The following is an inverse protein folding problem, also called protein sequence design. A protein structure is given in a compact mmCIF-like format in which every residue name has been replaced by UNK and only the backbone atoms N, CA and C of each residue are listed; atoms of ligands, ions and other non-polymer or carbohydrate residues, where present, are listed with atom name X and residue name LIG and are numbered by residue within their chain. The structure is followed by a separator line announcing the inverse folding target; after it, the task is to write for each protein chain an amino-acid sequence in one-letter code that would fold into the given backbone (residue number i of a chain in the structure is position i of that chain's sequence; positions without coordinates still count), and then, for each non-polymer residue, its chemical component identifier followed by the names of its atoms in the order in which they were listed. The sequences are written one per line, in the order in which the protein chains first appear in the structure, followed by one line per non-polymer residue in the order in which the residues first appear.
data_IF_756140950258
#
_entry.id   IF_756140950258
#
_cell.length_a   1.000
_cell.length_b   1.000
_cell.length_c   1.000
_cell.angle_alpha   90.00
_cell.angle_beta   90.00
_cell.angle_gamma   90.00
#
_symmetry.space_group_name_H-M   'P 1'
#
loop_
_entity.id
_entity.type
_entity.pdbx_description
1 polymer ?
#
# COMPACT_ATOMS: atom_id res chain seq x y z
N UNK A 1 8.87 -17.03 18.63
CA UNK A 1 8.46 -16.67 17.48
C UNK A 1 8.76 -17.96 16.36
N UNK A 2 9.94 -18.75 16.53
CA UNK A 2 9.87 -20.02 15.80
C UNK A 2 9.27 -20.67 15.11
N UNK A 3 7.91 -20.65 16.31
CA UNK A 3 6.67 -21.53 15.82
C UNK A 3 5.83 -21.13 14.64
N UNK A 4 5.53 -19.27 14.72
CA UNK A 4 4.88 -18.54 13.35
C UNK A 4 5.15 -19.05 11.98
N UNK A 5 7.08 -19.35 11.88
CA UNK A 5 7.35 -19.53 10.22
C UNK A 5 6.61 -20.79 9.99
N UNK A 6 6.86 -21.63 10.36
CA UNK A 6 6.22 -23.28 10.27
C UNK A 6 5.04 -23.42 10.01
N UNK A 7 4.09 -22.58 11.06
CA UNK A 7 2.44 -22.96 11.16
C UNK A 7 2.06 -22.29 9.35
N UNK A 8 2.43 -21.56 8.72
CA UNK A 8 1.75 -20.86 8.06
C UNK A 8 2.08 -21.54 6.78
N UNK A 9 3.41 -22.68 6.70
CA UNK A 9 3.92 -22.93 5.64
C UNK A 9 3.79 -24.76 5.27
N UNK A 10 2.56 -25.21 6.64
CA UNK A 10 2.68 -26.54 6.53
C UNK A 10 1.46 -26.81 6.34
N UNK A 11 0.17 -25.87 5.48
CA UNK A 11 -0.86 -26.59 5.55
C UNK A 11 -1.47 -25.25 4.23
N UNK A 12 -2.06 -26.47 2.96
CA UNK A 12 -3.26 -26.08 2.56
C UNK A 12 -4.62 -25.19 2.75
N UNK A 13 -4.53 -23.83 2.90
CA UNK A 13 -5.25 -22.74 3.44
C UNK A 13 -6.64 -22.85 1.84
N UNK A 14 -7.92 -22.22 2.30
CA UNK A 14 -9.10 -21.82 1.92
C UNK A 14 -8.49 -19.80 1.78
N UNK A 15 -9.34 -19.15 1.43
CA UNK A 15 -8.81 -17.72 1.84
C UNK A 15 -9.58 -17.10 3.20
N UNK A 16 -10.62 -17.74 3.42
CA UNK A 16 -11.26 -17.47 4.50
C UNK A 16 -10.31 -18.11 6.04
N UNK A 17 -9.61 -19.01 5.70
CA UNK A 17 -8.72 -19.91 6.36
C UNK A 17 -7.55 -19.02 6.62
N UNK A 18 -7.17 -18.15 5.62
CA UNK A 18 -5.94 -17.07 5.42
C UNK A 18 -6.09 -15.66 6.34
N UNK A 19 -7.51 -15.52 6.10
CA UNK A 19 -8.25 -13.94 6.61
C UNK A 19 -8.02 -14.33 8.49
N UNK A 20 -8.69 -15.49 8.80
CA UNK A 20 -8.97 -15.64 10.28
C UNK A 20 -7.78 -16.18 10.82
N UNK A 21 -6.40 -16.66 10.19
CA UNK A 21 -5.67 -17.11 10.40
C UNK A 21 -4.59 -15.58 10.83
N UNK A 22 -4.58 -14.60 10.17
CA UNK A 22 -3.81 -13.22 10.02
C UNK A 22 -4.66 -12.74 10.68
N UNK A 23 -6.15 -12.71 11.17
CA UNK A 23 -6.47 -11.63 12.55
C UNK A 23 -6.13 -12.63 13.43
N UNK A 24 -6.21 -13.94 14.09
CA UNK A 24 -5.57 -14.47 15.33
C UNK A 24 -4.61 -13.45 15.38
N UNK A 25 -3.12 -14.18 14.52
CA UNK A 25 -1.83 -13.72 14.30
C UNK A 25 -2.15 -12.01 14.85
N UNK A 26 -2.70 -11.08 14.56
CA UNK A 26 -2.54 -9.78 14.86
C UNK A 26 -3.20 -9.81 16.56
N UNK A 27 -4.30 -10.07 16.92
CA UNK A 27 -4.74 -9.98 17.94
C UNK A 27 -4.12 -10.68 19.35
N UNK A 28 -3.72 -12.23 19.00
CA UNK A 28 -3.16 -12.49 19.28
C UNK A 28 -2.06 -11.99 20.33
N UNK A 29 -1.45 -11.48 19.42
CA UNK A 29 0.10 -10.85 19.32
C UNK A 29 0.12 -9.37 19.53
N UNK A 30 -0.87 -8.75 19.68
CA UNK A 30 -0.72 -7.21 18.94
C UNK A 30 0.41 -6.39 20.54
N UNK A 31 -0.01 -6.74 21.56
CA UNK A 31 1.03 -6.47 22.53
C UNK A 31 2.47 -6.17 21.92
N UNK A 32 2.77 -7.79 21.60
CA UNK A 32 4.13 -7.65 21.18
C UNK A 32 4.65 -6.82 19.73
N UNK A 33 3.72 -6.85 19.28
CA UNK A 33 3.49 -6.72 17.91
C UNK A 33 3.28 -4.45 17.51
N UNK A 34 2.71 -4.53 19.16
CA UNK A 34 2.65 -2.86 19.46
C UNK A 34 4.04 -2.43 19.61
N UNK A 35 4.62 -3.17 20.53
CA UNK A 35 5.92 -3.26 21.49
C UNK A 35 7.32 -2.92 20.25
N UNK A 36 7.47 -3.83 19.10
CA UNK A 36 8.38 -3.78 18.39
C UNK A 36 8.01 -2.95 17.21
N UNK A 37 6.61 -2.46 16.47
CA UNK A 37 6.53 -1.64 15.42
C UNK A 37 6.13 0.30 16.02
N UNK A 38 5.90 -0.11 16.95
CA UNK A 38 5.03 1.97 17.43
C UNK A 38 6.36 2.74 16.69
N UNK A 39 7.23 3.22 17.16
CA UNK A 39 8.15 3.99 16.79
C UNK A 39 8.24 4.14 15.37
N UNK A 40 8.33 3.34 14.56
CA UNK A 40 8.46 2.77 12.85
C UNK A 40 6.95 3.34 12.73
N UNK A 41 6.48 2.88 13.19
CA UNK A 41 4.59 3.46 12.90
C UNK A 41 4.59 5.02 12.91
N UNK A 42 4.95 5.61 14.45
CA UNK A 42 4.64 6.90 15.02
C UNK A 42 5.49 7.32 13.62
N UNK A 43 6.99 7.31 13.46
CA UNK A 43 8.03 8.07 12.49
C UNK A 43 7.21 8.02 10.96
N UNK A 44 6.42 6.76 10.62
CA UNK A 44 5.58 6.96 9.46
C UNK A 44 4.53 7.61 9.58
N UNK A 45 3.40 7.68 10.53
CA UNK A 45 2.35 8.25 10.34
C UNK A 45 3.05 10.39 11.13
N UNK A 46 3.58 10.66 11.30
CA UNK A 46 4.23 11.75 11.41
C UNK A 46 4.68 12.11 10.31
N UNK A 47 5.17 11.59 9.00
CA UNK A 47 6.18 11.83 7.84
C UNK A 47 4.77 12.06 6.89
N UNK A 48 3.69 11.42 7.15
CA UNK A 48 2.63 10.90 5.76
C UNK A 48 1.88 12.31 6.39
N UNK A 49 1.37 12.90 7.60
CA UNK A 49 0.59 13.57 7.87
C UNK A 49 1.13 14.88 7.40
N UNK A 50 2.26 15.02 7.71
CA UNK A 50 3.54 16.17 6.98
C UNK A 50 3.00 16.42 5.71
N UNK A 51 3.50 15.25 4.98
CA UNK A 51 3.28 15.02 3.62
C UNK A 51 1.81 15.59 3.10
N UNK A 52 1.00 15.14 4.06
CA UNK A 52 -0.40 15.33 3.34
C UNK A 52 -1.22 16.73 3.63
N UNK A 53 -0.45 17.49 5.23
CA UNK A 53 -0.67 18.59 5.24
C UNK A 53 -0.12 19.68 4.28
N UNK A 54 1.37 19.49 3.76
CA UNK A 54 1.71 20.23 2.87
C UNK A 54 0.50 20.34 1.53
N UNK A 55 0.34 19.18 0.70
CA UNK A 55 -0.15 18.91 -0.23
C UNK A 55 -1.81 19.44 -0.11
N UNK A 56 -2.18 19.05 0.40
CA UNK A 56 -3.79 20.33 0.95
C UNK A 56 -3.43 21.37 0.81
N UNK A 57 -2.51 22.01 1.65
CA UNK A 57 -1.91 23.36 1.49
C UNK A 57 -1.67 23.94 0.12
N UNK A 58 -0.89 22.96 -0.45
CA UNK A 58 -0.64 23.66 -2.53
C UNK A 58 -2.22 23.36 -2.89
N UNK A 59 -2.56 22.59 -2.08
CA UNK A 59 -4.31 22.18 -3.54
C UNK A 59 -4.96 23.45 -2.93
N UNK A 60 -5.29 24.06 -1.60
CA UNK A 60 -6.53 24.94 -1.49
C UNK A 60 -5.69 26.39 -1.68
N UNK A 61 -4.36 26.73 -1.45
CA UNK A 61 -3.75 27.79 -1.08
C UNK A 61 -2.85 28.20 -2.60
N UNK A 62 -2.48 27.16 -3.82
CA UNK A 62 -1.94 27.24 -4.75
C UNK A 62 -0.03 27.10 -4.27
N UNK A 63 0.59 26.81 -5.11
CA UNK A 63 2.02 26.72 -4.86
C UNK A 63 2.59 27.25 -5.58
N UNK A 64 3.85 26.72 -4.77
CA UNK A 64 5.15 27.72 -5.42
C UNK A 64 6.51 26.99 -5.16
N UNK A 65 7.66 27.28 -5.51
CA UNK A 65 8.45 26.82 -5.81
C UNK A 65 9.10 25.97 -4.58
N UNK A 66 9.03 27.09 -3.38
CA UNK A 66 9.45 26.15 -2.24
C UNK A 66 9.01 24.92 -1.17
N UNK A 67 7.12 25.51 -1.53
CA UNK A 67 6.11 24.30 -1.25
C UNK A 67 6.41 22.81 -2.01
N UNK A 68 6.62 23.15 -3.34
CA UNK A 68 6.99 21.80 -3.98
C UNK A 68 8.22 21.26 -3.75
N UNK A 69 9.08 22.29 -3.41
CA UNK A 69 10.35 21.26 -3.02
C UNK A 69 10.00 20.79 -2.05
N UNK A 70 9.46 21.62 -0.88
CA UNK A 70 8.73 21.06 0.83
C UNK A 70 7.99 19.49 0.36
N UNK A 71 7.47 19.33 -0.46
CA UNK A 71 6.64 17.72 -0.75
C UNK A 71 7.62 17.59 -1.87
N UNK A 72 8.11 17.46 -2.60
CA UNK A 72 9.41 16.55 -2.99
C UNK A 72 10.05 15.70 -2.06
N UNK A 73 10.88 16.45 -0.75
CA UNK A 73 11.43 16.21 0.08
C UNK A 73 10.60 15.30 0.66
N UNK A 74 9.47 15.43 1.76
CA UNK A 74 8.55 14.62 2.43
C UNK A 74 7.91 13.51 1.69
N UNK A 75 7.86 13.61 0.29
CA UNK A 75 7.73 12.34 -0.06
C UNK A 75 8.78 11.09 -0.69
N UNK A 76 9.93 11.44 -0.22
CA UNK A 76 11.22 10.77 -0.13
C UNK A 76 11.35 10.11 1.18
N UNK A 77 11.03 11.05 2.30
CA UNK A 77 11.45 10.73 3.29
C UNK A 77 9.79 9.76 4.14
N UNK A 78 8.52 9.98 3.69
CA UNK A 78 7.69 9.26 3.71
C UNK A 78 8.00 7.57 2.86
N UNK A 79 8.55 7.82 1.52
CA UNK A 79 8.88 6.31 0.98
C UNK A 79 9.90 5.82 1.67
N UNK A 80 11.06 6.75 2.42
CA UNK A 80 11.55 5.70 3.47
C UNK A 80 11.36 5.25 4.32
N UNK A 81 10.64 6.11 5.37
CA UNK A 81 9.74 5.84 6.44
C UNK A 81 8.82 4.10 6.15
N UNK A 82 8.23 3.89 4.73
CA UNK A 82 7.40 2.79 4.33
C UNK A 82 8.12 1.76 4.47
N UNK A 83 9.15 1.58 3.61
CA UNK A 83 10.32 0.72 3.47
C UNK A 83 10.23 0.18 4.73
N UNK A 84 11.18 1.14 5.41
CA UNK A 84 11.62 0.89 6.96
C UNK A 84 10.45 -0.31 7.81
N UNK A 85 9.04 0.71 7.56
CA UNK A 85 8.19 0.17 8.51
C UNK A 85 8.10 -1.40 7.81
N UNK A 86 7.66 -1.46 6.64
CA UNK A 86 7.41 -2.64 5.60
C UNK A 86 8.53 -3.78 6.33
N UNK A 87 9.97 -3.35 6.47
CA UNK A 87 11.19 -4.08 6.57
C UNK A 87 10.58 -4.67 8.08
N UNK A 88 10.23 -4.14 8.75
CA UNK A 88 10.18 -4.42 10.63
C UNK A 88 8.78 -5.16 10.88
N UNK A 89 7.71 -5.20 10.09
CA UNK A 89 7.01 -6.08 9.72
C UNK A 89 7.58 -7.58 9.54
N UNK A 90 7.95 -7.15 8.28
CA UNK A 90 8.53 -8.61 7.44
C UNK A 90 9.96 -9.31 8.75
N UNK A 91 10.29 -8.46 9.51
CA UNK A 91 11.49 -8.58 10.39
C UNK A 91 10.33 -9.79 11.92
N UNK A 92 9.05 -9.36 11.73
CA UNK A 92 8.42 -9.93 12.50
C UNK A 92 7.83 -11.27 12.05
N UNK A 93 7.72 -11.73 10.72
CA UNK A 93 7.14 -12.60 10.33
C UNK A 93 8.49 -13.87 9.86
N UNK A 94 9.74 -13.13 8.76
CA UNK A 94 10.45 -14.26 8.77
C UNK A 94 11.79 -14.06 9.68
N UNK A 95 11.80 -13.62 10.73
CA UNK A 95 13.41 -13.50 11.71
C UNK A 95 14.65 -13.17 11.50
N UNK A 96 14.67 -12.48 9.83
CA UNK A 96 15.69 -12.45 9.61
C UNK A 96 16.15 -10.80 9.73
N UNK A 97 17.81 -10.42 9.75
CA UNK A 97 18.58 -8.88 9.92
C UNK A 97 17.70 -7.91 9.67
N UNK A 98 16.92 -6.84 10.43
CA UNK A 98 16.51 -5.69 10.04
C UNK A 98 17.63 -5.13 8.50
N UNK A 99 18.53 -5.10 8.67
CA UNK A 99 19.17 -4.82 6.95
C UNK A 99 18.81 -5.75 5.84
N UNK A 100 18.77 -6.76 5.92
CA UNK A 100 18.31 -7.64 5.26
C UNK A 100 16.91 -7.90 4.53
N UNK A 101 15.84 -7.40 5.54
CA UNK A 101 14.10 -6.65 5.46
C UNK A 101 14.79 -5.60 4.25
N UNK A 102 15.14 -4.90 4.65
CA UNK A 102 15.52 -3.31 4.27
C UNK A 102 15.79 -3.80 2.68
N UNK A 103 16.59 -4.45 2.85
CA UNK A 103 17.12 -4.34 0.86
C UNK A 103 15.62 -4.95 0.19
N UNK A 104 15.72 -6.18 0.53
CA UNK A 104 15.02 -6.70 0.01
C UNK A 104 13.28 -5.69 -0.29
N UNK A 105 12.60 -5.10 0.90
CA UNK A 105 11.84 -4.30 0.44
C UNK A 105 11.82 -3.27 -0.34
N UNK A 106 13.32 -2.35 0.05
CA UNK A 106 13.51 -1.36 -1.43
C UNK A 106 13.78 -2.06 -2.61
N UNK A 107 14.15 -3.20 -2.96
CA UNK A 107 13.96 -3.37 -4.59
C UNK A 107 12.79 -3.90 -5.16
N UNK A 108 11.86 -4.28 -3.75
CA UNK A 108 10.09 -4.93 -4.49
C UNK A 108 9.66 -3.38 -4.26
N UNK A 109 9.53 -2.12 -3.27
CA UNK A 109 8.89 -0.69 -3.68
C UNK A 109 9.88 -0.18 -4.87
N UNK A 110 11.29 0.15 -4.76
CA UNK A 110 12.12 0.54 -6.47
C UNK A 110 11.19 -0.06 -7.70
N UNK A 111 11.06 -1.66 -7.89
CA UNK A 111 9.97 -2.01 -8.77
C UNK A 111 9.21 -1.28 -8.95
N UNK A 112 8.03 -1.76 -8.06
CA UNK A 112 6.92 -0.80 -8.03
C UNK A 112 7.20 0.96 -8.01
N UNK A 113 7.60 1.69 -8.10
CA UNK A 113 8.07 3.00 -8.25
C UNK A 113 8.10 3.53 -9.64
N UNK A 114 9.20 2.52 -9.99
CA UNK A 114 9.54 2.86 -11.67
C UNK A 114 8.74 2.27 -12.32
N UNK A 115 7.88 1.54 -12.19
CA UNK A 115 6.53 1.11 -12.77
C UNK A 115 5.44 1.93 -12.74
N UNK A 116 4.94 2.69 -11.85
CA UNK A 116 4.28 3.98 -11.73
C UNK A 116 4.93 5.34 -12.35
N UNK A 117 6.12 5.41 -12.60
CA UNK A 117 6.98 6.64 -13.05
C UNK A 117 6.69 6.29 -14.29
N UNK A 118 6.73 5.39 -15.07
CA UNK A 118 6.51 4.68 -16.15
C UNK A 118 5.19 5.38 -16.59
N UNK A 119 4.08 4.82 -15.32
CA UNK A 119 2.64 4.91 -16.45
C UNK A 119 2.42 5.97 -15.88
N UNK A 120 2.66 7.17 -15.20
CA UNK A 120 2.81 8.80 -14.81
C UNK A 120 3.05 9.57 -16.40
N UNK A 121 4.27 8.98 -17.10
CA UNK A 121 4.67 9.63 -18.14
C UNK A 121 4.05 9.59 -19.25
N UNK A 122 2.97 7.82 -19.73
CA UNK A 122 2.76 8.04 -19.91
C UNK A 122 1.26 8.97 -20.23
N UNK A 123 0.75 8.82 -19.15
CA UNK A 123 -0.25 9.69 -19.11
C UNK A 123 -0.38 10.88 -19.00
N UNK A 124 0.58 11.61 -18.59
CA UNK A 124 1.43 12.99 -19.07
C UNK A 124 1.52 13.49 -20.31
N UNK A 125 1.89 12.33 -20.93
CA UNK A 125 2.56 12.61 -22.75
C UNK A 125 1.34 12.27 -23.56
N UNK A 126 -0.33 12.07 -23.25
CA UNK A 126 -1.11 11.25 -23.52
C UNK A 126 -2.18 13.03 -23.69
N UNK A 127 -2.05 13.21 -22.38
CA UNK A 127 -3.05 14.55 -21.79
C UNK A 127 -1.91 15.83 -22.29
N UNK A 128 -0.86 16.02 -22.25
CA UNK A 128 0.11 17.40 -22.93
C UNK A 128 -0.37 16.95 -24.70
N UNK A 129 -0.04 15.76 -25.23
CA UNK A 129 -0.81 15.58 -26.79
C UNK A 129 -2.28 16.45 -27.09
N UNK A 130 -2.73 15.62 -26.29
CA UNK A 130 -4.24 16.50 -26.80
C UNK A 130 -4.21 17.87 -26.19
N UNK A 131 -3.80 18.34 -24.97
CA UNK A 131 -3.29 20.10 -25.00
C UNK A 131 -2.73 20.74 -26.15
N UNK A 132 -2.11 19.85 -26.66
CA UNK A 132 -0.86 20.56 -27.98
C UNK A 132 -1.90 20.37 -29.37
N UNK A 133 -2.43 19.61 -29.14
CA UNK A 133 -3.56 19.32 -30.65
C UNK A 133 -4.63 20.17 -30.85
N UNK A 134 -5.18 20.36 -29.28
CA UNK A 134 -6.72 21.55 -29.67
C UNK A 134 -6.01 23.43 -28.65
N UNK A 135 -4.97 23.41 -28.38
CA UNK A 135 -4.60 24.77 -27.68
C UNK A 135 -4.92 25.79 -26.58
N UNK A 136 -6.39 25.03 -26.48
CA UNK A 136 -7.22 25.52 -25.36
C UNK A 136 -8.07 24.14 -24.96
N UNK A 137 -7.93 23.58 -23.69
CA UNK A 137 -8.71 22.36 -23.62
C UNK A 137 -9.84 22.74 -22.09
N UNK A 138 -10.99 22.60 -22.05
CA UNK A 138 -11.54 22.84 -21.05
C UNK A 138 -11.66 21.24 -20.21
N UNK A 139 -12.05 21.52 -19.17
CA UNK A 139 -12.06 20.59 -17.87
C UNK A 139 -13.22 19.46 -18.23
N UNK A 140 -14.14 20.07 -18.37
CA UNK A 140 -15.26 18.85 -19.33
C UNK A 140 -14.71 18.04 -20.42
N UNK A 141 -13.51 18.70 -21.15
CA UNK A 141 -13.24 17.70 -22.43
C UNK A 141 -12.16 16.61 -22.04
N UNK A 142 -11.39 17.37 -20.68
CA UNK A 142 -10.65 16.28 -19.81
C UNK A 142 -10.87 15.19 -19.20
N UNK A 143 -12.49 15.23 -18.71
CA UNK A 143 -12.94 14.53 -17.54
C UNK A 143 -13.02 13.01 -18.50
N UNK A 144 -13.44 12.85 -19.86
CA UNK A 144 -13.62 11.36 -20.44
C UNK A 144 -12.15 10.73 -20.35
N UNK A 145 -11.08 11.60 -20.52
CA UNK A 145 -9.69 10.94 -20.65
C UNK A 145 -9.39 10.11 -19.34
N UNK A 146 -9.56 11.50 -18.07
CA UNK A 146 -9.50 10.89 -16.89
C UNK A 146 -10.25 9.57 -16.31
N UNK A 147 -11.15 9.05 -16.93
CA UNK A 147 -12.04 8.13 -16.83
C UNK A 147 -11.65 7.11 -17.12
N UNK A 148 -10.85 6.95 -18.82
CA UNK A 148 -10.11 5.48 -19.08
C UNK A 148 -8.97 5.77 -18.59
N UNK A 149 -8.02 6.34 -18.16
CA UNK A 149 -6.78 6.33 -17.15
C UNK A 149 -7.32 5.75 -16.09
N UNK A 150 -8.17 5.83 -15.39
CA UNK A 150 -8.90 5.24 -14.50
C UNK A 150 -9.47 3.96 -14.40
N UNK A 151 -9.83 3.72 -15.52
CA UNK A 151 -10.41 2.17 -16.19
C UNK A 151 -9.00 1.53 -16.72
N UNK A 152 -7.72 2.36 -17.10
CA UNK A 152 -6.76 1.11 -17.53
C UNK A 152 -6.07 1.21 -16.37
N UNK A 153 -6.29 1.73 -15.19
CA UNK A 153 -5.33 1.85 -13.42
C UNK A 153 -5.78 0.64 -13.05
N UNK A 154 -7.16 0.54 -12.96
CA UNK A 154 -8.07 -0.97 -12.56
C UNK A 154 -7.39 -1.84 -13.33
N UNK A 155 -7.75 -2.09 -14.40
CA UNK A 155 -7.37 -3.18 -15.10
C UNK A 155 -5.66 -3.88 -14.66
N UNK A 156 -4.91 -2.40 -15.07
CA UNK A 156 -3.72 -2.33 -14.49
C UNK A 156 -3.15 -3.35 -12.97
N UNK A 157 -4.10 -2.75 -11.86
CA UNK A 157 -4.25 -3.18 -10.66
C UNK A 157 -4.22 -4.88 -10.64
N UNK A 158 -5.54 -5.51 -11.72
CA UNK A 158 -5.64 -6.17 -11.55
C UNK A 158 -4.73 -7.68 -11.84
N UNK A 159 -4.16 -6.68 -13.25
CA UNK A 159 -2.83 -7.25 -14.01
C UNK A 159 -1.37 -7.95 -12.67
N UNK A 160 -1.47 -6.81 -11.76
CA UNK A 160 -0.27 -6.92 -11.06
C UNK A 160 -0.19 -7.86 -9.59
N UNK A 161 -1.85 -8.03 -9.62
CA UNK A 161 -2.04 -8.84 -8.43
C UNK A 161 -1.08 -10.09 -8.15
N UNK A 162 -0.57 -10.98 -9.25
CA UNK A 162 0.71 -12.12 -8.90
C UNK A 162 1.86 -11.39 -8.38
N UNK A 163 2.12 -10.28 -8.44
CA UNK A 163 3.22 -9.98 -8.05
C UNK A 163 3.20 -9.66 -6.02
N UNK A 164 2.08 -9.56 -5.74
CA UNK A 164 1.95 -10.32 -4.10
C UNK A 164 2.88 -11.47 -3.80
N UNK A 165 2.43 -12.40 -4.76
CA UNK A 165 3.03 -13.57 -4.08
C UNK A 165 4.38 -13.35 -5.02
N UNK A 166 4.55 -12.93 -5.70
CA UNK A 166 5.93 -12.79 -6.50
C UNK A 166 7.26 -12.04 -5.06
N UNK A 167 7.08 -11.09 -4.62
CA UNK A 167 7.29 -9.96 -3.94
C UNK A 167 7.38 -10.75 -2.45
N UNK A 168 6.47 -11.66 -2.04
CA UNK A 168 6.42 -12.34 -0.38
C UNK A 168 7.24 -13.55 -0.95
N UNK A 169 7.49 -14.17 -2.10
CA UNK A 169 8.74 -15.32 -2.19
C UNK A 169 9.99 -14.40 -1.96
N UNK A 170 10.32 -13.28 -2.97
CA UNK A 170 11.37 -12.60 -2.79
C UNK A 170 11.85 -12.42 -1.39
N UNK A 171 11.07 -12.19 -0.75
CA UNK A 171 11.28 -11.97 1.26
C UNK A 171 11.24 -13.12 1.95
N UNK A 172 11.16 -14.05 1.52
CA UNK A 172 11.10 -15.28 2.02
C UNK A 172 11.59 -16.20 2.01
N UNK A 173 12.65 -16.20 0.47
CA UNK A 173 13.40 -16.85 0.09
C UNK A 173 14.57 -16.25 0.00
N UNK A 174 15.56 -16.89 1.14
CA UNK A 174 17.16 -16.29 0.85
C UNK A 174 17.84 -16.46 -0.55
N UNK A 175 18.03 -17.32 -1.23
CA UNK A 175 18.63 -17.48 -2.34
C UNK A 175 18.37 -16.81 -3.41
N UNK A 176 16.54 -16.60 -3.72
CA UNK A 176 16.19 -15.80 -4.33
C UNK A 176 16.61 -14.39 -5.27
N UNK A 177 16.73 -14.44 -6.51
CA UNK A 177 17.27 -12.87 -7.16
C UNK A 177 15.98 -12.61 -7.63
N UNK A 178 15.57 -11.44 -7.32
CA UNK A 178 14.06 -11.06 -7.81
C UNK A 178 13.85 -11.09 -9.52
N UNK A 179 14.65 -10.72 -10.35
CA UNK A 179 14.95 -10.90 -11.58
C UNK A 179 14.79 -12.28 -12.14
N UNK A 180 15.43 -13.83 -11.42
CA UNK A 180 15.60 -14.44 -11.68
C UNK A 180 14.14 -15.44 -11.50
N UNK A 181 13.05 -15.06 -10.21
CA UNK A 181 12.21 -15.44 -9.79
C UNK A 181 10.60 -14.87 -10.45
N UNK A 182 10.66 -13.59 -10.96
CA UNK A 182 10.09 -13.20 -11.46
C UNK A 182 9.31 -13.40 -12.19
N UNK A 183 9.43 -14.05 -13.55
CA UNK A 183 8.40 -14.51 -14.29
C UNK A 183 7.80 -16.06 -14.11
N UNK A 184 8.94 -16.84 -13.24
CA UNK A 184 7.97 -18.27 -13.23
C UNK A 184 6.98 -17.94 -12.27
N UNK A 185 7.43 -17.17 -10.99
CA UNK A 185 6.72 -16.99 -9.64
C UNK A 185 5.44 -16.14 -10.14
N UNK A 186 5.83 -15.58 -11.00
CA UNK A 186 4.28 -14.53 -11.40
C UNK A 186 3.32 -15.50 -12.16
N UNK A 187 3.78 -16.50 -13.23
CA UNK A 187 3.10 -17.41 -13.58
C UNK A 187 2.35 -18.32 -12.61
N UNK A 188 3.15 -18.63 -11.59
CA UNK A 188 2.34 -19.31 -10.67
C UNK A 188 1.54 -18.38 -9.65
N UNK A 189 2.10 -17.00 -9.94
CA UNK A 189 0.58 -16.19 -8.91
C UNK A 189 -0.53 -16.06 -9.94
N UNK A 190 -0.48 -16.33 -11.65
CA UNK A 190 -1.63 -16.39 -12.62
C UNK A 190 -2.18 -17.85 -11.96
N UNK A 191 -1.68 -18.81 -11.95
CA UNK A 191 -2.81 -20.07 -11.99
C UNK A 191 -3.40 -19.90 -10.63
N UNK A 192 -2.83 -18.81 -9.67
CA UNK A 192 -4.10 -19.01 -8.59
C UNK A 192 -4.58 -17.15 -8.30
N UNK A 193 -4.68 -17.36 -9.61
CA UNK A 193 -5.18 -15.44 -9.93
C UNK A 193 -6.61 -15.31 -9.09
N UNK A 194 -7.51 -15.53 -9.23
CA UNK A 194 -8.88 -16.00 -8.25
C UNK A 194 -8.38 -15.75 -7.12
N UNK A 195 -7.90 -16.96 -6.37
CA UNK A 195 -7.63 -17.34 -5.04
C UNK A 195 -6.79 -15.99 -4.30
N UNK A 196 -6.39 -15.28 -5.43
CA UNK A 196 -5.01 -13.93 -4.68
C UNK A 196 -6.33 -12.93 -4.56
N UNK A 197 -7.13 -12.79 -5.62
CA UNK A 197 -7.54 -11.22 -5.18
C UNK A 197 -9.20 -11.65 -4.53
N UNK A 198 -9.81 -12.86 -4.56
CA UNK A 198 -10.74 -12.69 -3.54
C UNK A 198 -10.10 -12.54 -2.37
N UNK A 199 -8.91 -13.23 -1.56
CA UNK A 199 -8.29 -12.86 -0.54
C UNK A 199 -8.14 -11.57 0.01
N UNK A 200 -6.96 -11.04 -1.03
CA UNK A 200 -7.20 -9.39 -1.45
C UNK A 200 -8.02 -8.62 -1.54
N UNK A 201 -9.55 -8.69 -1.75
CA UNK A 201 -10.76 -8.04 -1.95
C UNK A 201 -11.37 -8.27 -0.46
N UNK A 202 -11.12 -9.02 -0.05
CA UNK A 202 -12.05 -9.37 1.37
C UNK A 202 -11.06 -8.54 2.14
N UNK A 203 -9.77 -8.68 1.98
CA UNK A 203 -8.72 -8.21 3.35
C UNK A 203 -8.94 -6.35 3.24
N UNK A 204 -8.94 -5.95 1.79
CA UNK A 204 -8.78 -5.17 1.55
C UNK A 204 -10.27 -4.28 2.50
N UNK A 205 -11.44 -4.79 1.74
CA UNK A 205 -12.57 -4.54 2.29
C UNK A 205 -12.89 -4.52 4.21
N UNK A 206 -12.21 -5.10 4.46
CA UNK A 206 -12.08 -5.33 5.99
C UNK A 206 -11.34 -4.15 7.08
N UNK A 207 -10.25 -3.89 5.82
CA UNK A 207 -9.66 -2.73 6.40
C UNK A 207 -10.09 -1.47 5.91
N UNK A 208 -9.98 -1.23 5.08
CA UNK A 208 -11.15 -0.23 4.14
C UNK A 208 -12.42 0.40 5.44
N UNK A 209 -13.57 -0.58 5.31
CA UNK A 209 -13.82 -0.34 6.70
C UNK A 209 -13.72 0.01 7.79
N UNK A 210 -12.53 -0.79 8.99
CA UNK A 210 -12.03 0.21 9.81
C UNK A 210 -11.21 1.11 9.37
N UNK A 211 -10.40 1.59 8.34
CA UNK A 211 -9.86 2.74 8.20
C UNK A 211 -10.58 3.86 7.70
N UNK A 212 -11.91 3.56 7.28
CA UNK A 212 -12.77 4.90 6.90
C UNK A 212 -13.45 5.32 8.27
N UNK A 213 -13.47 4.44 9.05
CA UNK A 213 -13.76 4.81 10.91
C UNK A 213 -13.20 5.54 11.38
N UNK A 214 -11.73 5.20 11.32
CA UNK A 214 -10.61 5.91 12.09
C UNK A 214 -10.38 7.02 10.88
N UNK A 215 -10.94 7.27 10.26
CA UNK A 215 -10.51 8.90 9.38
C UNK A 215 -11.40 9.89 9.10
N UNK A 216 -12.73 9.31 9.69
CA UNK A 216 -14.14 9.85 9.95
C UNK A 216 -13.12 11.55 10.52
N UNK A 217 -12.60 11.61 11.36
CA UNK A 217 -12.64 12.95 11.67
C UNK A 217 -11.35 13.66 11.36
N UNK A 218 -10.53 12.82 10.34
CA UNK A 218 -9.72 13.52 9.24
C UNK A 218 -10.52 14.44 8.19
N UNK A 219 -11.55 13.39 7.53
CA UNK A 219 -12.74 13.56 7.04
C UNK A 219 -13.41 15.37 7.07
N UNK A 220 -13.64 15.47 8.14
CA UNK A 220 -14.99 16.32 9.08
C UNK A 220 -13.71 17.81 9.12
N UNK A 221 -12.11 17.78 9.42
CA UNK A 221 -11.09 18.71 9.82
C UNK A 221 -11.01 19.24 8.61
N UNK A 222 -10.52 18.30 7.12
CA UNK A 222 -10.39 18.72 5.58
C UNK A 222 -12.04 19.25 5.15
N UNK A 223 -12.85 18.80 5.61
CA UNK A 223 -14.01 19.61 4.85
C UNK A 223 -14.13 21.11 5.62
N UNK A 224 -14.35 21.05 6.57
CA UNK A 224 -14.10 21.98 7.38
C UNK A 224 -12.79 23.41 7.10
N UNK A 225 -11.60 22.96 6.99
CA UNK A 225 -10.66 23.95 5.60
C UNK A 225 -10.57 23.76 4.52
N UNK A 226 -11.62 23.01 3.83
CA UNK A 226 -11.79 23.17 2.12
C UNK A 226 -12.61 24.26 2.37
N UNK A 227 -14.21 23.97 3.41
CA UNK A 227 -15.29 25.07 3.14
C UNK A 227 -14.94 26.84 3.34
N UNK A 228 -14.01 26.80 4.35
CA UNK A 228 -13.37 27.72 5.02
C UNK A 228 -12.85 29.11 3.93
N UNK A 229 -11.60 28.15 3.12
CA UNK A 229 -10.97 28.56 2.15
C UNK A 229 -11.81 28.97 1.32
N UNK A 230 -12.88 28.41 1.00
CA UNK A 230 -13.74 28.46 -0.28
C UNK A 230 -14.82 29.33 -0.10
N UNK A 231 -15.18 29.88 1.63
CA UNK A 231 -15.91 31.04 1.66
C UNK A 231 -14.90 32.33 1.67
N UNK A 232 -13.82 32.23 2.47
CA UNK A 232 -12.93 33.49 2.22
C UNK A 232 -12.70 34.05 0.59
N UNK A 233 -12.53 32.91 0.02
CA UNK A 233 -11.62 33.36 -1.22
C UNK A 233 -12.84 33.66 -2.33
N UNK A 234 -13.83 32.97 -2.11
CA UNK A 234 -15.11 33.33 -2.95
C UNK A 234 -16.16 34.33 -3.06
N UNK A 235 -16.83 34.20 -1.01
CA UNK A 235 -17.48 34.29 -0.91
C UNK A 235 -17.29 35.80 -0.21
N UNK A 236 -15.87 36.55 0.39
CA UNK A 236 -15.58 37.15 0.86
C UNK A 236 -15.39 37.13 2.55
N UNK A 237 -15.93 35.64 3.26
CA UNK A 237 -16.43 35.39 5.05
C UNK A 237 -14.91 35.98 5.62
N UNK A 238 -14.59 36.21 6.96
CA UNK A 238 -13.87 36.16 7.41
C UNK A 238 -13.38 34.51 7.51
N UNK A 239 -11.91 34.36 8.08
CA UNK A 239 -11.71 32.72 8.60
C UNK A 239 -13.10 32.71 9.59
N UNK A 240 -13.31 31.36 9.42
CA UNK A 240 -14.21 30.90 10.55
C UNK A 240 -13.33 29.82 11.18
N UNK A 241 -12.28 30.11 11.33
CA UNK A 241 -11.32 28.92 11.72
C UNK A 241 -9.84 29.45 12.97
N UNK A 242 -10.15 28.32 13.73
CA UNK A 242 -9.58 29.25 15.28
C UNK A 242 -7.82 29.33 14.70
N UNK A 243 -7.01 29.92 14.99
CA UNK A 243 -5.23 30.33 14.69
C UNK A 243 -4.50 28.85 14.83
N UNK A 244 -4.75 28.08 15.58
CA UNK A 244 -4.44 26.77 16.22
C UNK A 244 -4.98 25.30 14.74
N UNK A 245 -5.72 25.61 14.38
CA UNK A 245 -6.38 24.73 13.32
C UNK A 245 -5.53 24.13 12.76
N UNK A 246 -4.06 24.43 12.10
CA UNK A 246 -3.44 23.63 11.15
C UNK A 246 -2.73 22.69 12.13
N UNK A 247 -2.31 23.05 13.74
CA UNK A 247 -2.34 22.16 14.50
C UNK A 247 -3.44 20.76 14.81
N UNK A 248 -4.00 21.43 15.13
CA UNK A 248 -5.30 20.43 14.78
C UNK A 248 -5.32 19.41 13.89
N UNK A 249 -5.70 19.81 12.59
CA UNK A 249 -5.59 19.13 11.23
C UNK A 249 -4.31 18.15 11.68
N UNK A 250 -3.25 18.59 11.54
CA UNK A 250 -2.33 17.65 11.59
C UNK A 250 -2.17 16.67 12.84
N UNK A 251 -2.58 16.67 13.84
CA UNK A 251 -2.68 16.32 15.15
C UNK A 251 -3.37 15.25 14.76
N UNK A 252 -5.03 15.20 14.19
CA UNK A 252 -5.93 14.48 13.65
C UNK A 252 -5.28 13.03 12.98
N UNK A 253 -4.77 14.13 11.78
CA UNK A 253 -4.49 13.01 10.83
C UNK A 253 -3.20 11.93 10.84
N UNK A 254 -2.03 12.73 12.20
CA UNK A 254 -0.96 11.85 12.31
C UNK A 254 -1.86 10.86 13.10
N UNK A 255 -2.63 11.02 14.05
CA UNK A 255 -3.27 9.78 14.98
C UNK A 255 -3.81 9.12 13.86
N UNK A 256 -4.95 9.35 13.01
CA UNK A 256 -5.95 8.69 11.77
C UNK A 256 -4.55 7.55 11.19
N UNK A 257 -3.50 8.20 10.83
CA UNK A 257 -2.62 7.63 9.80
C UNK A 257 -1.91 6.48 10.80
N UNK A 258 -2.00 6.60 12.23
CA UNK A 258 -1.27 6.05 13.22
C UNK A 258 -1.80 4.50 12.99
N UNK A 259 -3.22 4.58 13.30
CA UNK A 259 -3.98 3.74 13.61
C UNK A 259 -4.17 2.78 12.09
N UNK A 260 -4.39 3.36 11.25
CA UNK A 260 -4.30 3.17 9.71
C UNK A 260 -3.55 1.71 9.97
N UNK A 261 -2.30 2.34 9.94
CA UNK A 261 -1.10 1.41 9.71
C UNK A 261 -0.75 0.56 10.20
N UNK A 262 -1.80 0.35 11.56
CA UNK A 262 -1.79 -1.30 12.52
C UNK A 262 -2.94 -2.08 11.99
N UNK A 263 -4.06 -1.07 11.24
CA UNK A 263 -4.94 -2.11 10.35
C UNK A 263 -4.54 -2.73 9.02
N UNK A 264 -2.96 -2.30 8.33
CA UNK A 264 -2.61 -2.47 7.40
C UNK A 264 -2.03 -3.31 7.26
N UNK A 265 -1.20 -3.54 8.69
CA UNK A 265 -0.56 -4.75 9.09
C UNK A 265 -1.38 -6.52 9.15
N UNK A 266 -2.71 -6.38 9.44
CA UNK A 266 -3.43 -7.51 9.09
C UNK A 266 -3.72 -7.52 7.59
N UNK A 267 -3.84 -7.06 6.10
CA UNK A 267 -3.64 -7.34 5.12
C UNK A 267 -2.24 -7.85 4.82
N UNK A 268 -1.01 -7.44 5.46
CA UNK A 268 0.13 -7.82 5.19
C UNK A 268 0.37 -9.22 5.99
N UNK A 269 -0.15 -9.60 7.02
CA UNK A 269 -0.53 -11.47 7.71
C UNK A 269 -1.03 -11.91 6.44
N UNK A 270 -2.53 -11.31 6.26
CA UNK A 270 -3.30 -11.89 4.81
C UNK A 270 -2.28 -12.54 3.67
N UNK A 271 -1.78 -11.27 3.19
CA UNK A 271 -0.57 -11.80 1.87
C UNK A 271 0.35 -13.09 2.36
N UNK A 272 0.97 -12.68 3.74
CA UNK A 272 1.76 -13.92 4.06
C UNK A 272 1.24 -15.23 3.90
N UNK A 273 0.61 -15.56 5.03
CA UNK A 273 -0.76 -16.96 4.88
C UNK A 273 -1.13 -17.48 3.39
N UNK A 274 -1.93 -15.96 2.24
CA UNK A 274 -1.63 -16.46 1.09
C UNK A 274 -0.23 -17.09 0.23
N UNK A 275 0.02 -16.49 0.27
CA UNK A 275 1.87 -17.12 0.38
C UNK A 275 1.92 -18.31 0.73
N UNK A 276 2.46 -18.77 2.16
CA UNK A 276 2.35 -20.14 2.59
C UNK A 276 1.37 -21.32 1.58
N UNK A 277 -0.36 -20.97 1.59
CA UNK A 277 -1.11 -21.65 1.31
C UNK A 277 -0.63 -21.83 -0.32
N UNK A 278 -0.26 -20.76 -1.26
CA UNK A 278 -0.09 -21.61 -2.63
C UNK A 278 1.65 -22.25 -3.01
N UNK A 279 2.29 -22.32 -1.71
CA UNK A 279 3.51 -23.16 -1.99
C UNK A 279 3.11 -24.20 -1.16
N UNK A 280 2.80 -24.56 -0.30
CA UNK A 280 2.08 -25.86 0.44
C UNK A 280 0.99 -26.72 -1.05
N UNK A 281 0.57 -25.82 -2.14
CA UNK A 281 -0.43 -26.13 -2.76
C UNK A 281 0.44 -26.76 -4.26
N UNK A 282 1.52 -26.04 -4.86
CA UNK A 282 2.28 -25.91 -5.56
C UNK A 282 3.68 -27.14 -4.91
N UNK A 283 3.37 -27.65 -3.60
CA UNK A 283 4.30 -28.76 -3.53
C UNK A 283 3.49 -29.75 -3.48
N UNK A 284 2.33 -30.05 -3.28
CA UNK A 284 1.58 -31.08 -2.98
C UNK A 284 0.95 -31.41 -4.71
N UNK A 285 0.99 -30.71 -5.40
CA UNK A 285 0.93 -30.96 -6.96
C UNK A 285 1.87 -31.60 -7.28
N UNK A 286 3.21 -31.14 -7.17
CA UNK A 286 4.29 -31.86 -7.30
C UNK A 286 4.69 -33.26 -7.11
N UNK A 287 4.47 -33.47 -5.61
CA UNK A 287 4.29 -34.45 -5.34
C UNK A 287 3.14 -35.24 -5.83
N UNK A 288 2.46 -34.72 -6.27
CA UNK A 288 1.23 -35.59 -6.74
C UNK A 288 1.70 -36.17 -8.65
N UNK A 289 2.25 -35.10 -9.11
CA UNK A 289 2.86 -35.24 -10.31
C UNK A 289 4.12 -36.47 -10.71
N UNK A 290 4.55 -36.25 -9.09
CA UNK A 290 6.24 -37.86 -9.12
C UNK A 290 5.60 -38.94 -8.86
N UNK A 291 4.54 -38.95 -8.05
CA UNK A 291 3.59 -40.00 -7.62
C UNK A 291 3.38 -40.90 -8.80
N UNK A 292 2.31 -40.13 -9.91
CA UNK A 292 1.65 -40.74 -11.04
C UNK A 292 3.06 -41.04 -11.97
N UNK A 293 3.82 -40.58 -12.33
CA UNK A 293 4.73 -40.96 -13.25
C UNK A 293 5.70 -41.92 -12.82
N UNK A 294 6.34 -42.42 -11.20
CA UNK A 294 6.51 -43.63 -10.98
C UNK A 294 5.53 -44.78 -11.10
N UNK A 295 3.98 -44.49 -11.16
CA UNK A 295 3.42 -45.71 -11.48
C UNK A 295 2.65 -45.75 -13.21
N UNK A 296 3.48 -45.45 -13.90
CA UNK A 296 3.56 -45.64 -15.23
C UNK A 296 4.89 -45.86 -16.01
#
# INVERSE_FOLDING_TARGET
MNNLKQAALDKSRSYISCLSEAHRMLFDNIRQIFSKTWIFVLVLSILSATYFSIHIHAMLYGTNTALTTGICITAVATLCAQVVYLARVMFLINGRPMIWNIKRCTNITACYIGFCFILTLIYAAITYGIVLSKGSVTLAELLPVFYIFGGVSFVIMLIMLPFIYVGLKYIMEPDSKLWKIITKSYVTGLRYWGFIFIALLLATLCTSICGALVSIPTLIVMAANALSVFGVNYLGDPTGLPPYFTVIQFTVVTFSSFICLYINIFAIFVCYFLYGSIETKEKEKKEYEKNKNVKE
#
